data_IF_975902680789
#
_entry.id   IF_975902680789
#
_cell.length_a   1.000
_cell.length_b   1.000
_cell.length_c   1.000
_cell.angle_alpha   90.00
_cell.angle_beta   90.00
_cell.angle_gamma   90.00
#
_symmetry.space_group_name_H-M   'P 1'
#
loop_
_entity.id
_entity.type
_entity.pdbx_description
1 polymer ?
#
# COMPACT_ATOMS: atom_id res chain seq x y z
N UNK A 1 -16.41 0.34 -11.07
CA UNK A 1 -15.01 0.84 -11.99
C UNK A 1 -14.36 1.82 -12.15
N UNK A 2 -15.47 2.59 -12.59
CA UNK A 2 -15.64 3.76 -13.15
C UNK A 2 -15.13 5.02 -11.91
N UNK A 3 -15.83 4.89 -10.82
CA UNK A 3 -15.44 5.93 -9.65
C UNK A 3 -14.04 5.50 -8.94
N UNK A 4 -14.09 4.54 -9.07
CA UNK A 4 -12.46 3.86 -8.53
C UNK A 4 -11.15 4.57 -9.57
N UNK A 5 -11.64 4.80 -11.04
CA UNK A 5 -10.67 5.14 -11.86
C UNK A 5 -10.79 6.69 -11.30
N UNK A 6 -12.31 7.47 -11.52
CA UNK A 6 -12.43 8.90 -11.26
C UNK A 6 -11.60 9.35 -9.97
N UNK A 7 -11.31 8.81 -8.91
CA UNK A 7 -11.33 8.94 -7.23
C UNK A 7 -9.86 8.52 -7.84
N UNK A 8 -9.15 7.69 -8.27
CA UNK A 8 -7.59 7.97 -8.34
C UNK A 8 -7.22 8.76 -9.02
N UNK A 9 -7.66 9.66 -10.18
CA UNK A 9 -7.37 10.96 -11.03
C UNK A 9 -7.61 11.75 -9.91
N UNK A 10 -8.79 12.12 -9.15
CA UNK A 10 -9.11 13.59 -8.05
C UNK A 10 -7.75 13.50 -7.36
N UNK A 11 -7.50 12.09 -6.92
CA UNK A 11 -6.30 11.82 -5.64
C UNK A 11 -5.16 12.72 -6.26
N UNK A 12 -4.55 12.40 -7.57
CA UNK A 12 -3.66 12.42 -8.04
C UNK A 12 -3.88 14.37 -8.54
N UNK A 13 -4.76 14.88 -8.97
CA UNK A 13 -4.72 15.98 -9.40
C UNK A 13 -5.14 16.98 -8.32
N UNK A 14 -5.70 16.62 -6.76
CA UNK A 14 -5.46 17.12 -5.57
C UNK A 14 -3.84 17.07 -5.43
N UNK A 15 -3.19 16.27 -5.45
CA UNK A 15 -1.58 16.38 -5.17
C UNK A 15 -0.88 16.55 -5.94
N UNK A 16 -1.31 16.88 -7.51
CA UNK A 16 -0.24 17.79 -7.67
C UNK A 16 -0.57 19.20 -7.85
N UNK A 17 -1.79 19.22 -7.26
CA UNK A 17 -2.29 20.64 -7.60
C UNK A 17 -1.67 21.46 -5.78
N UNK A 18 -1.66 20.03 -4.49
CA UNK A 18 -0.90 20.73 -3.41
C UNK A 18 0.64 20.54 -3.37
N UNK A 19 0.98 20.18 -4.53
CA UNK A 19 2.61 19.79 -4.21
C UNK A 19 3.48 21.28 -4.18
N UNK A 20 2.75 22.48 -5.01
CA UNK A 20 4.20 23.29 -5.13
C UNK A 20 3.51 24.22 -3.74
N UNK A 21 2.78 24.21 -3.05
CA UNK A 21 2.68 24.86 -1.86
C UNK A 21 2.84 24.30 -1.30
N UNK A 22 3.53 23.10 -0.12
CA UNK A 22 4.70 22.83 0.21
C UNK A 22 6.28 23.77 0.43
N UNK A 23 7.04 23.45 1.15
CA UNK A 23 8.14 24.47 0.98
C UNK A 23 9.15 23.58 0.74
N UNK A 24 9.35 22.76 -0.42
CA UNK A 24 10.42 21.99 -0.97
C UNK A 24 11.62 22.88 -1.24
N UNK A 25 12.99 22.34 -1.37
CA UNK A 25 14.19 23.54 -1.43
C UNK A 25 13.89 23.29 -3.38
N UNK A 26 14.51 22.04 -3.93
CA UNK A 26 14.12 21.86 -5.43
C UNK A 26 13.17 22.09 -5.96
N UNK A 27 12.80 22.89 -7.34
CA UNK A 27 11.89 22.81 -8.49
C UNK A 27 11.88 21.40 -8.78
N UNK A 28 10.34 20.76 -8.72
CA UNK A 28 10.35 19.72 -9.60
C UNK A 28 10.65 20.40 -11.21
N UNK A 29 11.03 19.05 -11.73
CA UNK A 29 11.00 19.33 -13.51
C UNK A 29 9.96 18.70 -13.76
N UNK A 30 9.71 19.99 -15.08
CA UNK A 30 7.96 19.59 -15.65
C UNK A 30 7.50 18.16 -16.41
N UNK A 31 9.00 17.28 -16.55
CA UNK A 31 8.49 16.62 -17.22
C UNK A 31 8.26 15.13 -15.99
N UNK A 32 8.61 15.85 -14.59
CA UNK A 32 8.13 14.60 -13.36
C UNK A 32 6.56 14.76 -13.82
N UNK A 33 5.86 15.91 -13.50
CA UNK A 33 4.51 16.04 -13.27
C UNK A 33 3.60 15.51 -14.52
N UNK A 34 4.38 15.84 -16.12
CA UNK A 34 3.78 14.94 -17.16
C UNK A 34 3.92 13.32 -16.92
N UNK A 35 4.71 12.93 -16.58
CA UNK A 35 5.32 11.26 -16.31
C UNK A 35 4.15 10.71 -15.57
N UNK A 36 4.19 10.92 -14.40
CA UNK A 36 3.43 11.21 -13.27
C UNK A 36 1.67 11.11 -13.51
N UNK A 37 1.24 11.78 -14.37
CA UNK A 37 0.06 11.95 -15.08
C UNK A 37 -0.28 11.08 -16.00
N UNK A 38 0.94 10.88 -16.82
CA UNK A 38 0.70 9.50 -18.23
C UNK A 38 0.74 8.45 -17.10
N UNK A 39 1.19 7.79 -16.36
CA UNK A 39 1.09 6.77 -15.63
C UNK A 39 -0.30 6.82 -14.65
N UNK A 40 -0.90 7.75 -14.58
CA UNK A 40 -1.87 7.50 -14.10
C UNK A 40 -3.41 7.12 -14.93
N UNK A 41 -3.26 8.08 -15.85
CA UNK A 41 -4.01 8.16 -17.02
C UNK A 41 -4.06 6.54 -17.62
N UNK A 42 -2.32 6.08 -17.69
CA UNK A 42 -2.31 5.01 -18.61
C UNK A 42 -3.52 3.72 -18.04
N UNK A 43 -2.75 3.88 -16.29
CA UNK A 43 -3.05 2.59 -15.79
C UNK A 43 -4.34 2.61 -15.71
N UNK A 44 -5.18 3.75 -15.61
CA UNK A 44 -6.67 3.87 -15.33
C UNK A 44 -7.32 3.07 -16.87
N UNK A 45 -6.62 3.24 -17.58
CA UNK A 45 -7.06 2.74 -19.15
C UNK A 45 -6.73 1.89 -19.28
N UNK A 46 -6.10 0.80 -18.70
CA UNK A 46 -5.25 -0.50 -18.69
C UNK A 46 -6.16 -1.63 -17.82
N UNK A 47 -6.85 -0.64 -16.98
CA UNK A 47 -7.69 -1.45 -15.65
C UNK A 47 -9.33 -1.36 -16.36
N UNK A 48 -9.89 -0.33 -17.20
CA UNK A 48 -10.50 0.27 -17.60
C UNK A 48 -11.07 -1.16 -18.86
N UNK A 49 -10.05 -1.14 -19.72
CA UNK A 49 -9.78 -2.18 -20.40
C UNK A 49 -10.20 -3.71 -20.12
N UNK A 50 -9.12 -4.01 -18.66
CA UNK A 50 -9.55 -5.37 -18.45
C UNK A 50 -11.25 -5.41 -17.83
N UNK A 51 -11.21 -4.29 -17.44
CA UNK A 51 -12.58 -4.38 -16.69
C UNK A 51 -13.76 -4.78 -17.82
N UNK A 52 -13.45 -4.00 -18.72
CA UNK A 52 -14.98 -4.10 -19.85
C UNK A 52 -15.14 -5.59 -20.64
N UNK A 53 -13.45 -6.36 -20.47
CA UNK A 53 -13.67 -7.64 -21.07
C UNK A 53 -14.09 -8.63 -19.88
N UNK A 54 -13.82 -8.18 -18.77
CA UNK A 54 -13.72 -9.16 -17.65
C UNK A 54 -15.12 -9.00 -16.44
N UNK A 55 -15.82 -8.23 -16.33
CA UNK A 55 -16.32 -7.99 -15.42
C UNK A 55 -17.18 -8.83 -15.10
N UNK A 56 -17.83 -9.87 -15.91
CA UNK A 56 -18.50 -10.65 -15.62
C UNK A 56 -18.11 -12.38 -14.74
N UNK A 57 -16.74 -11.92 -14.84
CA UNK A 57 -15.87 -13.31 -14.58
C UNK A 57 -15.90 -12.64 -12.68
N UNK A 58 -15.33 -11.58 -13.00
CA UNK A 58 -14.86 -10.82 -12.00
C UNK A 58 -16.09 -10.21 -10.83
N UNK A 59 -17.32 -10.60 -11.32
CA UNK A 59 -18.54 -10.33 -10.14
C UNK A 59 -18.55 -11.58 -9.73
N UNK A 60 -18.85 -12.85 -10.69
CA UNK A 60 -18.88 -13.97 -10.28
C UNK A 60 -18.05 -14.46 -9.29
N UNK A 61 -16.97 -14.27 -9.58
CA UNK A 61 -16.15 -14.65 -8.25
C UNK A 61 -16.01 -13.68 -7.16
N UNK A 62 -15.82 -12.81 -7.36
CA UNK A 62 -16.07 -11.59 -6.09
C UNK A 62 -17.73 -12.28 -5.36
N UNK A 63 -18.90 -12.40 -6.03
CA UNK A 63 -20.28 -12.98 -5.27
C UNK A 63 -20.09 -14.29 -4.44
N UNK A 64 -19.40 -15.51 -5.16
CA UNK A 64 -18.87 -16.48 -4.98
C UNK A 64 -18.15 -16.38 -3.72
N UNK A 65 -17.26 -15.66 -3.80
CA UNK A 65 -16.35 -15.01 -2.41
C UNK A 65 -17.33 -14.50 -1.39
N UNK A 66 -17.97 -13.70 -1.63
CA UNK A 66 -18.77 -13.25 -0.74
C UNK A 66 -19.63 -14.46 0.11
N UNK A 67 -20.00 -15.17 -0.59
CA UNK A 67 -21.12 -16.02 0.01
C UNK A 67 -20.55 -17.33 0.83
N UNK A 68 -18.98 -17.06 1.11
CA UNK A 68 -17.57 -18.18 1.95
C UNK A 68 -18.77 -18.00 3.54
N UNK A 69 -18.76 -18.95 4.11
CA UNK A 69 -19.28 -19.54 5.27
C UNK A 69 -18.64 -19.75 6.33
N UNK A 70 -17.53 -20.84 5.90
CA UNK A 70 -16.91 -21.54 6.55
C UNK A 70 -14.83 -20.85 6.06
N UNK A 71 -14.16 -20.66 7.08
CA UNK A 71 -13.02 -20.36 6.96
C UNK A 71 -11.92 -21.91 6.99
N UNK A 72 -10.88 -22.21 5.95
CA UNK A 72 -10.24 -22.83 6.31
C UNK A 72 -9.77 -23.26 7.43
N UNK A 73 -9.55 -24.47 7.85
CA UNK A 73 -9.08 -25.11 9.37
C UNK A 73 -7.41 -24.02 9.46
N UNK A 74 -6.63 -24.30 8.03
CA UNK A 74 -5.63 -23.90 7.96
C UNK A 74 -5.02 -21.91 8.47
N UNK A 75 -6.27 -21.31 7.40
CA UNK A 75 -5.97 -19.96 7.44
C UNK A 75 -6.80 -19.88 9.38
N UNK A 76 -7.63 -20.39 9.84
CA UNK A 76 -7.92 -20.01 11.05
C UNK A 76 -6.54 -20.54 12.33
N UNK A 77 -6.11 -21.03 11.50
CA UNK A 77 -4.84 -21.47 12.78
C UNK A 77 -3.64 -20.28 12.42
N UNK A 78 -2.98 -20.01 11.08
CA UNK A 78 -2.66 -19.10 11.14
C UNK A 78 -2.73 -17.85 11.47
N UNK A 79 -3.82 -17.67 11.25
CA UNK A 79 -4.61 -16.57 12.45
C UNK A 79 -4.65 -16.66 13.55
N UNK A 80 -4.75 -17.49 14.32
CA UNK A 80 -4.58 -18.00 15.61
C UNK A 80 -3.26 -17.29 16.20
N UNK A 81 -2.34 -18.21 15.57
CA UNK A 81 -1.02 -17.79 15.89
C UNK A 81 -0.77 -16.34 15.61
N UNK A 82 -0.59 -15.92 14.31
CA UNK A 82 -0.45 -14.61 14.15
C UNK A 82 -1.01 -13.52 14.84
N UNK A 83 -2.33 -13.53 15.68
CA UNK A 83 -2.80 -12.83 16.55
C UNK A 83 -2.76 -12.89 18.40
N UNK A 84 -1.86 -14.10 18.33
CA UNK A 84 -1.34 -14.68 19.61
C UNK A 84 0.03 -13.77 19.72
N UNK A 85 0.71 -13.82 18.73
CA UNK A 85 2.02 -13.63 18.28
C UNK A 85 1.75 -11.51 17.86
N UNK A 86 1.03 -11.32 17.46
CA UNK A 86 0.59 -9.87 17.22
C UNK A 86 0.51 -9.07 18.93
N UNK A 87 -0.79 -9.86 19.72
CA UNK A 87 -0.60 -9.55 20.78
C UNK A 87 0.51 -9.38 21.63
N UNK A 88 1.94 -10.14 21.64
CA UNK A 88 3.34 -10.50 22.56
C UNK A 88 3.57 -8.86 22.07
N UNK A 89 3.77 -8.54 21.11
CA UNK A 89 4.37 -7.76 19.99
C UNK A 89 4.06 -6.28 20.38
N UNK A 90 2.48 -6.31 20.35
CA UNK A 90 1.73 -4.74 20.63
C UNK A 90 1.62 -4.68 22.47
N UNK A 91 2.34 -5.77 23.29
CA UNK A 91 2.34 -5.16 24.58
C UNK A 91 3.43 -5.01 24.38
N UNK A 92 5.12 -5.10 23.81
CA UNK A 92 6.42 -4.30 24.02
C UNK A 92 5.93 -3.05 23.44
N UNK A 93 5.18 -3.31 22.04
CA UNK A 93 5.23 -1.86 21.50
C UNK A 93 4.69 -0.73 22.50
N UNK A 94 3.57 -0.86 23.32
CA UNK A 94 2.82 -0.06 23.84
C UNK A 94 3.53 0.02 25.27
N UNK A 95 4.37 -0.58 25.87
CA UNK A 95 5.40 0.00 26.97
C UNK A 95 6.60 0.88 25.91
N UNK A 96 6.92 0.49 25.30
CA UNK A 96 7.82 1.74 24.51
C UNK A 96 7.13 3.50 24.19
N UNK A 97 5.86 3.01 23.45
CA UNK A 97 5.36 4.18 23.38
C UNK A 97 5.04 5.03 24.76
N UNK A 98 4.74 4.24 25.34
CA UNK A 98 4.16 4.98 26.86
C UNK A 98 5.84 5.60 27.75
N UNK A 99 6.76 5.09 27.50
CA UNK A 99 8.03 5.48 27.66
C UNK A 99 8.47 7.02 26.81
N UNK A 100 7.15 7.67 26.10
CA UNK A 100 7.90 8.44 25.22
C UNK A 100 8.71 7.90 23.86
N UNK A 101 9.08 6.92 23.73
CA UNK A 101 9.95 6.42 21.97
C UNK A 101 9.44 7.07 21.32
N UNK A 102 9.96 7.56 20.49
CA UNK A 102 9.87 8.00 19.05
C UNK A 102 9.65 6.69 18.51
N UNK A 103 8.51 6.92 17.02
CA UNK A 103 8.35 6.16 16.30
C UNK A 103 9.52 5.41 15.44
N UNK A 104 10.61 6.29 15.42
CA UNK A 104 11.74 5.47 14.65
C UNK A 104 12.40 4.64 15.96
N UNK A 105 12.70 5.25 17.14
CA UNK A 105 13.10 4.36 18.11
C UNK A 105 12.64 3.26 18.24
N UNK A 106 11.32 3.35 17.91
CA UNK A 106 10.44 1.74 18.26
C UNK A 106 10.86 1.03 16.73
N UNK A 107 10.93 1.52 15.66
CA UNK A 107 11.61 0.89 14.50
C UNK A 107 12.80 -0.13 14.62
N UNK A 108 13.56 0.87 15.08
CA UNK A 108 14.98 0.75 15.27
C UNK A 108 15.01 -0.71 16.36
N UNK A 109 14.15 -0.76 17.44
CA UNK A 109 13.71 -1.86 18.20
C UNK A 109 14.05 -2.88 17.71
N UNK A 110 12.43 -2.84 16.90
CA UNK A 110 11.94 -3.90 16.25
C UNK A 110 12.66 -4.42 14.75
N UNK A 111 14.08 -3.84 14.78
CA UNK A 111 15.22 -4.65 13.71
C UNK A 111 15.25 -5.54 14.20
N UNK A 112 15.83 -5.88 15.10
CA UNK A 112 15.66 -7.25 16.24
C UNK A 112 14.51 -8.36 16.21
N UNK A 113 13.45 -7.92 15.42
CA UNK A 113 12.23 -8.60 15.09
C UNK A 113 11.47 -8.30 13.85
N UNK A 114 12.69 -8.05 12.93
CA UNK A 114 12.19 -7.10 11.52
C UNK A 114 11.38 -8.10 10.57
N UNK A 115 11.71 -9.61 10.71
CA UNK A 115 10.17 -10.06 10.16
C UNK A 115 8.93 -10.37 10.38
N UNK A 116 9.33 -10.75 11.65
CA UNK A 116 7.63 -10.88 12.33
C UNK A 116 6.34 -9.73 12.21
N UNK A 117 7.24 -8.48 12.31
CA UNK A 117 6.39 -7.35 12.51
C UNK A 117 5.78 -7.59 11.05
N UNK A 118 6.47 -7.40 10.31
CA UNK A 118 6.42 -7.14 8.66
C UNK A 118 4.90 -8.20 8.36
N UNK A 119 5.27 -9.34 8.62
CA UNK A 119 4.52 -10.11 8.94
C UNK A 119 2.87 -10.50 9.18
N UNK A 120 2.81 -9.69 10.55
CA UNK A 120 1.67 -9.66 10.93
C UNK A 120 0.98 -8.57 10.12
N UNK A 121 1.70 -7.40 10.49
CA UNK A 121 1.48 -6.12 9.93
C UNK A 121 0.21 -6.33 8.04
N UNK A 122 1.68 -7.08 7.38
CA UNK A 122 0.93 -8.12 5.93
C UNK A 122 -0.57 -8.83 6.05
N UNK A 123 -0.33 -9.59 7.21
CA UNK A 123 -1.69 -10.45 7.09
C UNK A 123 -2.41 -9.34 7.75
N UNK A 124 -2.53 -9.03 8.87
CA UNK A 124 -4.08 -8.43 9.33
C UNK A 124 -4.09 -7.48 8.48
N UNK A 125 -4.14 -6.44 8.01
CA UNK A 125 -4.28 -5.53 7.01
C UNK A 125 -4.91 -5.69 5.38
N UNK A 126 -4.20 -7.10 4.99
CA UNK A 126 -5.16 -7.87 4.00
C UNK A 126 -6.22 -8.51 3.95
N UNK A 127 -5.92 -9.15 5.50
CA UNK A 127 -7.10 -10.22 5.73
C UNK A 127 -8.47 -9.63 6.40
N UNK A 128 -8.51 -8.61 6.98
CA UNK A 128 -9.15 -7.91 7.86
C UNK A 128 -10.12 -7.07 6.32
N UNK A 129 -9.77 -6.08 5.48
CA UNK A 129 -10.64 -5.99 4.56
C UNK A 129 -11.28 -6.82 3.95
N UNK A 130 -10.52 -7.69 3.42
CA UNK A 130 -11.06 -9.35 2.35
C UNK A 130 -11.93 -9.92 3.56
N UNK A 131 -12.01 -10.45 4.44
CA UNK A 131 -13.18 -11.20 5.35
C UNK A 131 -14.23 -10.31 5.91
N UNK A 132 -14.15 -8.90 5.90
CA UNK A 132 -15.07 -7.72 6.09
C UNK A 132 -16.15 -8.26 5.76
N UNK A 133 -16.18 -8.36 4.22
CA UNK A 133 -17.54 -8.80 3.44
C UNK A 133 -18.20 -9.66 3.59
N UNK A 134 -17.53 -11.12 3.70
CA UNK A 134 -17.81 -12.28 3.31
C UNK A 134 -19.39 -12.70 4.36
N UNK A 135 -19.81 -14.03 4.18
CA UNK A 135 -20.45 -14.86 5.42
C UNK A 135 -19.91 -15.42 6.60
N UNK A 136 -18.48 -15.37 6.94
CA UNK A 136 -18.09 -16.31 7.67
C UNK A 136 -18.28 -15.61 9.38
N UNK A 137 -17.90 -16.14 9.97
CA UNK A 137 -18.59 -16.30 11.72
C UNK A 137 -18.00 -15.06 12.60
N UNK A 138 -18.61 -14.25 13.08
CA UNK A 138 -18.87 -12.60 13.59
C UNK A 138 -17.50 -12.50 14.49
N UNK A 139 -17.14 -14.14 15.36
CA UNK A 139 -15.74 -14.35 15.53
C UNK A 139 -14.46 -14.15 15.10
N UNK A 140 -14.89 -14.45 14.23
CA UNK A 140 -13.32 -14.76 13.15
C UNK A 140 -12.86 -13.16 12.53
N UNK A 141 -14.22 -12.61 11.92
CA UNK A 141 -14.00 -11.03 11.75
C UNK A 141 -13.46 -10.25 13.16
N UNK A 142 -13.81 -10.07 14.18
CA UNK A 142 -13.78 -10.01 15.12
C UNK A 142 -12.17 -9.83 15.79
N UNK A 143 -11.41 -11.07 15.41
CA UNK A 143 -10.23 -11.59 15.73
C UNK A 143 -9.64 -10.71 14.68
N UNK A 144 -9.65 -10.77 13.42
CA UNK A 144 -9.28 -9.93 12.33
C UNK A 144 -9.41 -8.09 12.23
N UNK A 145 -10.31 -7.76 12.71
CA UNK A 145 -10.63 -6.78 13.31
C UNK A 145 -9.50 -6.13 14.43
N UNK A 146 -9.18 -7.25 15.47
CA UNK A 146 -8.52 -6.56 16.71
C UNK A 146 -7.08 -6.86 16.33
N UNK A 147 -6.88 -8.27 15.18
CA UNK A 147 -5.31 -8.08 14.73
C UNK A 147 -5.07 -6.96 13.82
N UNK A 148 -5.94 -5.89 13.39
CA UNK A 148 -5.43 -5.47 12.36
C UNK A 148 -5.30 -4.21 13.16
N UNK A 149 -6.06 -3.48 14.46
CA UNK A 149 -5.62 -2.74 15.50
C UNK A 149 -4.51 -2.97 16.56
N UNK A 150 -3.85 -3.98 16.51
CA UNK A 150 -2.67 -4.62 16.68
C UNK A 150 -1.27 -4.46 15.82
N UNK A 151 -1.86 -4.58 14.91
CA UNK A 151 -0.98 -4.33 13.83
C UNK A 151 -0.33 -2.59 13.62
N UNK A 152 -1.07 -2.26 14.23
CA UNK A 152 -1.17 -0.56 13.86
C UNK A 152 -0.95 0.47 15.32
N UNK A 153 -0.89 -0.71 16.02
CA UNK A 153 -0.23 -0.37 17.47
C UNK A 153 1.38 -0.77 17.69
N UNK A 154 1.98 -2.00 17.24
CA UNK A 154 3.20 -2.40 16.79
C UNK A 154 3.66 -1.39 15.38
N UNK A 155 3.12 -1.42 14.21
CA UNK A 155 4.22 -0.41 13.54
C UNK A 155 3.52 1.59 13.64
N UNK A 156 2.53 1.81 14.72
CA UNK A 156 2.25 3.07 14.83
C UNK A 156 2.57 3.98 13.57
N UNK A 157 1.70 3.04 12.43
CA UNK A 157 1.58 4.00 11.44
C UNK A 157 0.23 4.06 10.41
N UNK A 158 -0.24 4.97 9.98
CA UNK A 158 -1.30 5.25 9.91
C UNK A 158 -1.77 4.85 8.33
N UNK A 159 0.24 4.35 7.55
CA UNK A 159 -0.46 4.44 6.35
C UNK A 159 -1.01 2.65 6.28
N UNK A 160 -1.11 1.69 7.48
CA UNK A 160 -1.67 0.41 7.25
C UNK A 160 -3.55 0.81 7.21
N UNK A 161 -4.03 1.92 7.81
CA UNK A 161 -5.28 2.31 7.51
C UNK A 161 -5.59 2.79 6.20
N UNK A 162 -4.86 3.64 5.35
CA UNK A 162 -5.10 4.57 4.48
C UNK A 162 -4.72 2.86 3.38
N UNK A 163 -4.09 1.66 3.35
CA UNK A 163 -3.97 0.64 2.54
C UNK A 163 -5.16 0.18 2.92
N UNK A 164 -5.89 -0.58 4.13
CA UNK A 164 -6.88 -1.06 4.06
C UNK A 164 -7.94 -0.31 3.62
N UNK A 165 -7.90 0.81 4.02
CA UNK A 165 -9.46 1.50 3.11
C UNK A 165 -9.06 1.76 1.72
N UNK A 166 -8.25 1.95 1.20
CA UNK A 166 -8.06 1.87 -0.30
C UNK A 166 -8.64 -0.02 -0.69
N UNK A 167 -8.07 -1.07 0.18
CA UNK A 167 -8.86 -2.11 -0.06
C UNK A 167 -9.99 -2.16 -0.05
N UNK A 168 -10.67 -2.03 0.86
CA UNK A 168 -12.58 -1.83 1.09
C UNK A 168 -12.99 -1.42 0.12
N UNK A 169 -12.67 0.39 -0.09
CA UNK A 169 -13.32 1.08 -1.25
C UNK A 169 -13.05 -0.31 -2.52
N UNK A 170 -11.89 -0.44 -3.10
CA UNK A 170 -12.06 -1.30 -3.94
C UNK A 170 -12.71 -2.54 -4.06
N UNK A 171 -13.06 -3.27 -2.95
CA UNK A 171 -13.98 -4.29 -2.66
C UNK A 171 -15.17 -4.25 -2.72
N UNK A 172 -15.51 -2.49 -1.56
CA UNK A 172 -17.37 -2.65 -2.04
C UNK A 172 -17.52 -1.80 -3.20
N UNK A 173 -16.93 -1.29 -3.77
CA UNK A 173 -16.93 -0.29 -5.09
C UNK A 173 -17.12 -1.13 -6.56
N UNK A 174 -16.48 -2.21 -6.56
CA UNK A 174 -16.67 -3.90 -7.48
C UNK A 174 -17.98 -4.72 -7.32
N UNK A 175 -18.20 -4.82 -6.14
CA UNK A 175 -19.38 -5.55 -5.60
C UNK A 175 -20.80 -5.10 -6.09
N UNK A 176 -21.09 -3.40 -5.25
CA UNK A 176 -22.14 -3.29 -4.95
C UNK A 176 -21.91 -1.53 -5.01
N UNK A 177 -22.50 -1.00 -5.94
CA UNK A 177 -22.14 0.73 -5.80
C UNK A 177 -22.86 1.61 -4.98
N UNK A 178 -24.47 1.28 -4.83
CA UNK A 178 -25.17 2.15 -3.73
C UNK A 178 -24.79 1.96 -2.59
N UNK A 179 -24.50 0.50 -2.05
CA UNK A 179 -24.41 0.02 -0.86
C UNK A 179 -23.15 0.28 -0.74
N UNK A 180 -21.77 0.21 -1.84
CA UNK A 180 -20.04 0.40 -1.30
C UNK A 180 -20.01 2.00 -1.09
N UNK A 181 -21.39 3.21 -2.06
CA UNK A 181 -20.59 4.44 -1.46
C UNK A 181 -20.97 4.65 -0.19
N UNK A 182 -22.06 4.49 0.22
CA UNK A 182 -22.48 4.46 2.28
C UNK A 182 -21.33 3.61 2.53
N UNK A 183 -21.16 2.72 2.64
CA UNK A 183 -19.80 1.74 3.59
C UNK A 183 -18.51 2.24 3.54
N UNK A 184 -18.38 2.89 2.26
CA UNK A 184 -16.96 3.30 2.30
C UNK A 184 -17.01 4.94 2.84
N UNK A 185 -17.99 5.83 2.96
CA UNK A 185 -17.64 6.97 3.19
C UNK A 185 -17.91 6.40 5.22
N UNK A 186 -18.18 5.98 5.79
CA UNK A 186 -18.28 5.40 6.95
C UNK A 186 -16.98 4.98 7.20
N UNK A 187 -16.67 3.98 6.80
CA UNK A 187 -14.92 3.57 6.61
C UNK A 187 -14.30 4.78 6.47
N UNK A 188 -14.17 6.01 5.58
CA UNK A 188 -13.19 6.89 5.67
C UNK A 188 -13.32 7.39 7.03
N UNK A 189 -14.82 7.83 7.60
CA UNK A 189 -14.99 8.85 8.17
C UNK A 189 -14.38 7.96 9.83
N UNK A 190 -14.82 6.74 9.61
CA UNK A 190 -14.07 5.62 11.12
C UNK A 190 -12.83 5.73 11.11
N UNK A 191 -11.84 5.55 10.15
CA UNK A 191 -10.73 6.06 10.12
C UNK A 191 -9.62 6.87 9.90
N UNK A 192 -10.67 8.01 9.53
CA UNK A 192 -10.32 9.29 10.25
C UNK A 192 -10.59 9.71 11.46
N UNK A 193 -11.49 9.01 12.46
CA UNK A 193 -11.16 9.24 14.20
C UNK A 193 -10.44 8.23 14.23
N UNK A 194 -10.00 7.24 14.15
CA UNK A 194 -9.11 6.42 14.53
C UNK A 194 -7.66 7.16 14.44
N UNK A 195 -7.25 7.33 13.31
CA UNK A 195 -6.06 7.96 12.75
C UNK A 195 -6.22 9.34 13.62
N UNK A 196 -7.03 10.25 14.09
CA UNK A 196 -7.08 11.30 14.92
C UNK A 196 -6.94 11.07 16.73
N UNK A 197 -7.71 9.21 17.18
CA UNK A 197 -7.09 9.16 18.16
C UNK A 197 -5.28 8.73 18.42
N UNK A 198 -5.18 7.87 17.50
CA UNK A 198 -3.30 7.87 17.38
C UNK A 198 -2.57 9.08 17.06
N UNK A 199 -3.23 9.95 16.44
CA UNK A 199 -2.36 11.49 16.53
C UNK A 199 -1.76 11.80 18.32
N UNK A 200 -3.27 11.85 18.95
CA UNK A 200 -3.51 12.10 20.57
C UNK A 200 -2.57 10.82 21.39
N UNK A 201 -2.75 9.48 20.62
CA UNK A 201 -1.83 8.77 21.80
C UNK A 201 -0.27 8.73 21.65
N UNK A 202 0.07 9.27 20.09
CA UNK A 202 1.58 9.84 19.85
C UNK A 202 1.81 11.01 20.34
N UNK A 203 1.59 11.78 21.56
CA UNK A 203 1.77 13.29 21.75
C UNK A 203 1.76 13.89 21.23
N UNK A 204 1.14 13.92 19.66
CA UNK A 204 1.84 15.17 18.94
C UNK A 204 0.50 16.15 19.08
N UNK A 205 1.24 17.35 18.62
CA UNK A 205 0.02 18.43 18.88
C UNK A 205 -0.96 18.32 17.66
N UNK A 206 -2.51 18.68 18.21
CA UNK A 206 -3.73 18.28 17.75
C UNK A 206 -4.24 19.84 17.51
N UNK A 207 -4.41 20.27 16.16
CA UNK A 207 -5.19 21.56 16.08
C UNK A 207 -6.99 21.31 16.95
N UNK A 208 -7.13 22.48 16.74
CA UNK A 208 -8.61 22.65 17.70
C UNK A 208 -9.74 21.52 16.44
N UNK A 209 -10.87 21.46 17.10
CA UNK A 209 -11.78 21.13 15.92
C UNK A 209 -12.08 20.15 14.93
N UNK A 210 -12.05 21.08 14.05
CA UNK A 210 -12.40 20.27 12.35
C UNK A 210 -10.81 20.75 11.42
N UNK A 211 -10.08 21.27 11.77
CA UNK A 211 -8.91 21.61 11.77
C UNK A 211 -8.24 20.79 11.61
N UNK A 212 -7.95 19.68 12.87
CA UNK A 212 -7.02 18.48 13.03
C UNK A 212 -7.80 17.63 11.18
N UNK A 213 -8.66 17.34 11.95
CA UNK A 213 -9.52 16.39 10.06
C UNK A 213 -8.16 17.37 8.92
N UNK A 214 -8.91 18.21 8.44
CA UNK A 214 -7.97 19.06 7.58
C UNK A 214 -6.51 18.20 7.47
N UNK A 215 -5.54 18.34 8.77
CA UNK A 215 -4.12 18.25 9.07
C UNK A 215 -4.22 16.90 8.58
N UNK A 216 -4.78 16.10 8.57
CA UNK A 216 -4.71 14.58 9.04
C UNK A 216 -4.30 14.40 7.08
N UNK A 217 -5.64 14.87 6.48
CA UNK A 217 -5.60 14.99 4.85
C UNK A 217 -4.41 16.04 4.12
N UNK A 218 -4.21 16.62 4.59
CA UNK A 218 -3.12 17.41 4.33
C UNK A 218 -1.46 16.75 4.25
N UNK A 219 -1.71 16.40 5.44
CA UNK A 219 0.10 15.38 5.49
C UNK A 219 -0.47 13.94 5.16
N UNK A 220 -1.67 13.75 4.72
CA UNK A 220 -1.44 12.54 3.66
C UNK A 220 -1.27 12.84 1.91
N UNK A 221 -1.83 14.43 1.60
CA UNK A 221 -1.00 14.82 0.53
C UNK A 221 0.53 15.40 0.47
N UNK A 222 1.20 15.69 1.22
CA UNK A 222 2.20 16.01 1.34
C UNK A 222 3.31 14.82 1.51
N UNK A 223 2.82 13.47 2.02
CA UNK A 223 3.77 11.97 2.00
C UNK A 223 2.92 11.91 0.13
N UNK A 224 2.35 11.53 -0.50
CA UNK A 224 2.39 11.39 -1.87
C UNK A 224 2.93 13.04 -2.63
N UNK A 225 3.21 13.75 -2.23
CA UNK A 225 4.05 14.50 -2.70
C UNK A 225 5.35 14.41 -3.14
N UNK A 226 6.22 14.05 -1.92
CA UNK A 226 7.46 13.40 -1.66
C UNK A 226 7.88 12.40 -2.59
N UNK A 227 6.47 11.70 -3.02
CA UNK A 227 7.01 10.82 -3.99
C UNK A 227 7.36 11.20 -5.78
N UNK A 228 7.16 12.57 -5.69
CA UNK A 228 7.24 13.22 -7.03
C UNK A 228 9.03 13.84 -7.15
N UNK A 229 9.61 13.92 -5.83
CA UNK A 229 10.87 14.42 -5.71
C UNK A 229 11.96 13.22 -5.52
N UNK A 230 11.69 12.17 -5.05
CA UNK A 230 11.69 10.79 -4.65
C UNK A 230 11.81 9.95 -6.38
N UNK A 231 11.20 10.52 -6.93
CA UNK A 231 11.07 10.14 -8.97
C UNK A 231 12.59 10.85 -9.47
N UNK A 232 12.92 12.04 -9.20
CA UNK A 232 13.84 12.48 -9.74
C UNK A 232 15.34 11.87 -9.51
N UNK A 233 15.04 11.68 -8.34
CA UNK A 233 16.48 11.32 -7.70
C UNK A 233 16.25 10.11 -8.39
N UNK A 234 15.43 8.99 -8.49
CA UNK A 234 15.59 7.64 -8.87
C UNK A 234 15.78 7.98 -11.03
N UNK A 235 15.00 9.04 -11.58
CA UNK A 235 15.60 8.71 -12.91
C UNK A 235 16.68 9.43 -13.16
N UNK A 236 17.56 10.26 -11.94
CA UNK A 236 18.62 10.93 -12.19
C UNK A 236 19.90 9.10 -11.72
N UNK A 237 19.40 8.14 -11.27
CA UNK A 237 20.33 7.23 -11.22
C UNK A 237 21.16 6.36 -12.02
N UNK A 238 22.66 5.87 -11.76
CA UNK A 238 23.26 5.39 -13.20
C UNK A 238 22.54 4.35 -13.20
N UNK A 239 22.33 4.18 -14.62
CA UNK A 239 21.51 2.94 -15.15
C UNK A 239 22.42 1.55 -15.41
N UNK A 240 22.39 0.35 -14.17
CA UNK A 240 23.23 -0.28 -14.24
C UNK A 240 22.43 -1.94 -14.95
N UNK A 241 22.75 -2.79 -15.12
CA UNK A 241 22.48 -4.29 -15.39
C UNK A 241 20.85 -4.75 -14.24
N UNK A 242 21.06 -4.71 -12.99
CA UNK A 242 20.02 -4.55 -12.50
C UNK A 242 19.21 -3.73 -12.50
N UNK A 243 19.43 -2.55 -12.77
CA UNK A 243 18.20 -1.68 -13.08
C UNK A 243 17.48 -2.64 -13.99
N UNK A 244 17.52 -3.02 -14.91
CA UNK A 244 16.72 -3.35 -16.20
C UNK A 244 15.45 -4.54 -15.37
N UNK A 245 15.41 -5.11 -14.16
CA UNK A 245 14.68 -6.32 -13.65
C UNK A 245 14.31 -5.43 -12.66
N UNK A 246 14.94 -4.94 -12.00
CA UNK A 246 14.22 -4.21 -11.06
C UNK A 246 12.56 -3.30 -11.11
N UNK A 247 12.48 -2.83 -12.50
CA UNK A 247 10.91 -2.34 -12.32
C UNK A 247 9.79 -3.40 -12.43
N UNK A 248 10.16 -4.94 -12.78
CA UNK A 248 9.37 -5.94 -12.69
C UNK A 248 9.28 -7.00 -11.39
N UNK A 249 10.33 -7.05 -11.12
CA UNK A 249 10.48 -7.61 -9.38
C UNK A 249 10.98 -7.03 -8.35
N UNK A 250 11.46 -6.00 -8.44
CA UNK A 250 12.00 -5.31 -7.27
C UNK A 250 13.35 -5.46 -6.87
N UNK A 251 12.79 -5.98 -4.92
CA UNK A 251 13.77 -6.24 -4.34
C UNK A 251 14.18 -7.66 -4.45
N UNK A 252 13.12 -8.62 -4.85
CA UNK A 252 13.45 -10.02 -5.39
C UNK A 252 14.40 -10.14 -6.21
N UNK A 253 14.70 -9.60 -7.79
CA UNK A 253 15.53 -9.41 -8.33
C UNK A 253 16.57 -8.44 -7.92
N UNK A 254 16.86 -7.32 -7.37
CA UNK A 254 17.86 -6.65 -6.15
C UNK A 254 18.69 -8.04 -5.71
N UNK A 255 17.76 -8.61 -4.57
CA UNK A 255 18.65 -9.62 -4.01
C UNK A 255 19.15 -11.06 -4.89
N UNK A 256 18.38 -11.31 -6.03
CA UNK A 256 19.14 -12.10 -6.47
C UNK A 256 20.33 -11.87 -7.01
N UNK A 257 20.13 -10.55 -7.78
CA UNK A 257 21.63 -10.36 -8.35
C UNK A 257 22.60 -9.80 -7.20
N UNK A 258 22.55 -9.24 -6.08
CA UNK A 258 23.14 -9.40 -4.96
C UNK A 258 24.26 -10.11 -4.61
N UNK A 259 23.63 -11.50 -4.79
CA UNK A 259 23.93 -12.70 -4.52
C UNK A 259 25.24 -13.30 -5.86
N UNK A 260 25.40 -13.19 -6.61
CA UNK A 260 25.63 -12.92 -8.06
C UNK A 260 26.78 -11.92 -7.84
N UNK A 261 26.89 -10.89 -6.93
CA UNK A 261 28.16 -9.54 -7.24
C UNK A 261 27.96 -8.72 -8.46
N UNK A 262 26.68 -8.85 -9.27
CA UNK A 262 26.40 -8.29 -10.03
C UNK A 262 25.71 -7.19 -10.10
N UNK A 263 25.61 -6.28 -9.09
CA UNK A 263 25.45 -5.02 -8.59
C UNK A 263 25.93 -3.78 -8.16
N UNK A 264 26.38 -2.81 -9.11
CA UNK A 264 26.88 -2.29 -8.43
C UNK A 264 26.80 -0.99 -7.03
N UNK A 265 25.04 -0.87 -7.49
CA UNK A 265 24.18 -0.10 -6.64
C UNK A 265 22.95 -0.42 -6.14
N UNK A 266 23.00 -1.38 -5.71
CA UNK A 266 21.94 -2.31 -4.39
C UNK A 266 20.89 -1.38 -4.26
N UNK A 267 19.72 -1.43 -4.52
CA UNK A 267 18.25 -1.01 -3.95
C UNK A 267 18.00 -1.58 -2.43
N UNK A 268 18.92 -1.95 -1.48
CA UNK A 268 18.65 -3.21 0.07
C UNK A 268 17.99 -2.20 0.57
N UNK A 269 18.84 -2.55 1.82
CA UNK A 269 17.97 -2.32 3.06
C UNK A 269 18.42 -0.52 3.65
N UNK A 270 19.89 -0.46 3.10
CA UNK A 270 20.39 0.75 3.26
C UNK A 270 20.09 2.05 2.42
N UNK A 271 19.73 1.65 1.36
CA UNK A 271 19.06 2.42 0.48
C UNK A 271 17.52 3.17 0.88
N UNK A 272 16.65 2.15 1.03
CA UNK A 272 15.24 2.10 1.64
C UNK A 272 15.15 2.85 3.05
N UNK A 273 16.14 2.25 3.97
CA UNK A 273 16.34 3.06 5.13
C UNK A 273 17.38 4.57 5.08
N UNK A 274 17.55 4.88 3.94
CA UNK A 274 18.11 6.23 4.17
C UNK A 274 17.33 7.62 3.61
N UNK A 275 17.28 8.53 4.60
CA UNK A 275 15.74 9.58 4.65
C UNK A 275 16.31 10.68 3.88
N UNK A 276 15.37 10.95 2.60
CA UNK A 276 16.03 12.21 1.90
C UNK A 276 15.34 13.60 2.59
N UNK A 277 16.22 14.34 2.23
CA UNK A 277 16.14 15.64 3.10
C UNK A 277 15.51 16.32 2.01
N UNK A 278 13.93 16.92 2.05
CA UNK A 278 13.50 17.61 0.81
C UNK A 278 12.83 18.84 1.19
N UNK A 279 13.13 19.46 2.49
CA UNK A 279 12.60 20.69 2.78
C UNK A 279 12.40 20.84 3.54
N UNK A 280 11.21 22.33 4.48
CA UNK A 280 11.11 22.32 5.66
C UNK A 280 9.30 23.14 5.27
N UNK A 281 8.60 22.59 7.01
CA UNK A 281 7.71 23.28 7.12
C UNK A 281 8.14 24.75 7.53
N UNK A 282 7.47 25.81 6.67
CA UNK A 282 7.26 27.12 7.32
C UNK A 282 6.73 27.40 8.62
N UNK A 283 5.73 26.84 9.35
CA UNK A 283 4.79 26.99 9.84
C UNK A 283 5.25 26.34 11.61
N UNK A 284 5.93 25.63 11.15
CA UNK A 284 6.47 24.35 12.55
C UNK A 284 7.87 24.14 12.61
N UNK A 285 8.53 24.61 11.58
CA UNK A 285 9.87 24.97 11.46
C UNK A 285 10.55 23.04 11.06
N UNK A 286 9.83 22.29 11.54
CA UNK A 286 9.94 20.98 11.06
C UNK A 286 10.80 20.25 9.91
N UNK A 287 11.83 19.85 9.42
CA UNK A 287 12.49 19.04 8.34
C UNK A 287 11.36 18.32 7.37
N UNK A 288 11.30 18.02 6.69
CA UNK A 288 10.79 17.06 5.62
C UNK A 288 11.91 15.95 5.41
N UNK A 289 11.88 15.25 5.48
CA UNK A 289 12.47 13.91 5.00
C UNK A 289 11.66 12.77 4.66
N UNK A 290 11.68 12.05 3.69
CA UNK A 290 10.89 10.96 2.93
C UNK A 290 12.42 9.93 2.55
N UNK A 291 11.56 8.30 2.82
CA UNK A 291 12.30 7.63 2.46
C UNK A 291 11.00 6.44 1.97
N UNK A 292 11.53 5.36 1.05
CA UNK A 292 10.70 4.43 0.23
C UNK A 292 9.29 5.12 -0.67
N UNK A 293 9.55 5.94 -0.96
CA UNK A 293 7.78 6.97 -1.64
C UNK A 293 8.92 6.90 -2.94
N UNK A 294 9.43 5.56 -3.51
CA UNK A 294 9.56 5.91 -5.05
C UNK A 294 8.76 5.19 -5.93
N UNK A 295 8.07 5.96 -6.96
CA UNK A 295 6.95 5.65 -7.46
C UNK A 295 7.35 4.79 -8.19
N UNK A 296 6.16 3.53 -8.91
CA UNK A 296 6.40 2.52 -9.27
C UNK A 296 6.95 2.99 -10.83
N UNK A 297 6.62 3.97 -11.55
CA UNK A 297 6.95 4.32 -12.74
C UNK A 297 8.41 5.06 -13.28
N UNK A 298 8.79 5.68 -11.57
CA UNK A 298 10.18 6.31 -11.96
C UNK A 298 11.44 5.06 -12.33
N UNK A 299 11.10 4.16 -11.61
CA UNK A 299 12.11 2.74 -11.91
C UNK A 299 11.71 2.40 -13.56
N UNK A 300 10.74 2.31 -14.44
CA UNK A 300 10.56 2.06 -15.79
C UNK A 300 10.81 3.17 -16.56
N UNK A 301 10.97 4.11 -16.49
CA UNK A 301 11.29 5.70 -17.24
C UNK A 301 13.14 5.42 -17.02
N UNK A 302 13.59 4.88 -15.39
CA UNK A 302 15.57 4.41 -15.19
C UNK A 302 15.57 3.80 -16.33
N UNK A 303 15.00 2.44 -16.51
CA UNK A 303 15.17 1.67 -17.14
C UNK A 303 14.95 1.36 -18.71
N UNK A 304 13.82 2.46 -19.37
CA UNK A 304 13.81 2.47 -20.81
C UNK A 304 12.91 3.81 -20.75
N UNK A 305 13.35 4.85 -20.92
CA UNK A 305 13.15 6.42 -20.79
C UNK A 305 11.19 5.97 -20.63
N UNK A 306 10.63 7.23 -21.43
CA UNK A 306 9.65 7.88 -21.31
C UNK A 306 8.29 6.46 -22.34
N UNK A 307 9.45 5.51 -22.54
CA UNK A 307 8.73 4.04 -22.94
C UNK A 307 7.76 3.48 -22.18
N UNK A 308 9.33 3.76 -20.70
CA UNK A 308 8.66 2.76 -19.85
C UNK A 308 7.44 2.77 -19.22
N UNK A 309 6.99 3.77 -19.61
CA UNK A 309 4.85 4.11 -18.51
C UNK A 309 4.27 2.78 -19.40
N UNK A 310 4.41 2.54 -20.79
CA UNK A 310 4.22 2.10 -21.82
C UNK A 310 4.43 0.42 -21.21
N UNK A 311 5.68 0.01 -21.33
CA UNK A 311 5.90 -1.39 -20.80
C UNK A 311 5.46 -1.56 -19.03
N UNK A 312 5.55 -0.60 -18.39
CA UNK A 312 4.41 -1.02 -17.28
C UNK A 312 3.16 -1.26 -17.01
N UNK A 313 2.60 -0.44 -18.15
CA UNK A 313 1.43 -0.87 -18.29
C UNK A 313 0.73 -2.21 -18.85
N UNK A 314 2.18 -2.51 -19.86
CA UNK A 314 1.47 -3.79 -20.81
C UNK A 314 1.91 -4.98 -19.79
N UNK A 315 2.61 -4.48 -18.93
CA UNK A 315 3.40 -5.97 -17.73
C UNK A 315 1.58 -6.02 -16.47
N UNK A 316 1.46 -4.35 -16.52
CA UNK A 316 -0.06 -4.59 -15.06
C UNK A 316 -1.25 -4.86 -15.85
N UNK A 317 -1.21 -5.23 -17.35
CA UNK A 317 -2.36 -6.14 -18.18
C UNK A 317 -2.20 -7.48 -18.09
N UNK A 318 -1.18 -8.21 -17.78
CA UNK A 318 -0.50 -9.27 -18.34
C UNK A 318 -0.66 -9.68 -16.97
N UNK A 319 -0.40 -8.79 -15.66
CA UNK A 319 -0.33 -9.54 -14.43
C UNK A 319 -2.30 -10.11 -14.08
N UNK A 320 -2.74 -8.58 -14.66
CA UNK A 320 -4.12 -8.88 -14.08
C UNK A 320 -4.75 -9.99 -14.91
N UNK A 321 -4.33 -10.11 -16.39
CA UNK A 321 -4.97 -11.43 -17.47
C UNK A 321 -4.79 -12.68 -16.66
N UNK A 322 -2.92 -12.93 -15.99
CA UNK A 322 -3.19 -14.16 -15.28
C UNK A 322 -3.76 -14.56 -14.35
N UNK A 323 -3.82 -13.59 -13.49
CA UNK A 323 -4.63 -13.56 -11.77
C UNK A 323 -6.06 -14.24 -12.18
N UNK A 324 -6.83 -13.18 -13.27
CA UNK A 324 -8.31 -13.60 -13.81
C UNK A 324 -8.38 -14.79 -14.37
N UNK A 325 -7.25 -15.68 -14.96
CA UNK A 325 -7.37 -16.33 -16.19
C UNK A 325 -7.41 -17.93 -15.12
N UNK A 326 -5.96 -17.39 -13.67
CA UNK A 326 -6.47 -18.68 -12.39
C UNK A 326 -6.99 -18.66 -11.75
N UNK A 327 -8.15 -17.49 -11.63
CA UNK A 327 -9.17 -17.34 -10.29
C UNK A 327 -8.26 -16.69 -9.28
N UNK A 328 -7.67 -16.17 -9.44
CA UNK A 328 -7.12 -15.18 -7.93
C UNK A 328 -7.14 -14.27 -7.59
N UNK A 329 -8.88 -14.49 -6.94
CA UNK A 329 -9.10 -13.20 -6.98
C UNK A 329 -9.18 -12.12 -5.31
N UNK A 330 -8.05 -12.57 -4.86
CA UNK A 330 -7.83 -12.07 -3.54
C UNK A 330 -6.68 -11.17 -3.97
N UNK A 331 -5.78 -11.95 -4.25
CA UNK A 331 -4.28 -11.15 -5.51
C UNK A 331 -4.74 -10.37 -6.65
N UNK A 332 -5.75 -10.27 -7.12
CA UNK A 332 -6.45 -9.48 -8.15
C UNK A 332 -6.66 -8.02 -7.27
N UNK A 333 -8.01 -8.47 -6.71
CA UNK A 333 -8.29 -7.23 -5.95
C UNK A 333 -7.05 -5.94 -4.80
N UNK A 334 -6.32 -7.12 -4.20
CA UNK A 334 -5.43 -6.48 -3.50
C UNK A 334 -4.27 -5.31 -4.68
N UNK A 335 -4.07 -6.66 -5.69
CA UNK A 335 -2.89 -5.74 -6.50
C UNK A 335 -3.92 -4.65 -7.17
N UNK A 336 -5.06 -4.65 -7.57
CA UNK A 336 -6.02 -3.75 -8.31
C UNK A 336 -6.16 -2.30 -7.15
N UNK A 337 -5.78 -2.49 -5.86
CA UNK A 337 -5.90 -1.30 -5.06
C UNK A 337 -4.90 -0.72 -5.28
N UNK A 338 -3.61 -1.49 -4.83
CA UNK A 338 -2.07 -0.64 -5.01
C UNK A 338 -2.05 -0.01 -6.50
N UNK A 339 -2.37 -0.82 -7.51
CA UNK A 339 -2.47 0.12 -8.92
C UNK A 339 -2.59 1.57 -8.81
N UNK A 340 -4.27 1.24 -8.59
CA UNK A 340 -4.88 2.51 -8.25
C UNK A 340 -4.61 3.74 -7.61
N UNK A 341 -4.33 3.46 -6.80
CA UNK A 341 -4.11 4.29 -4.87
C UNK A 341 -2.49 4.60 -4.91
N UNK A 342 -1.85 3.34 -4.78
CA UNK A 342 -0.43 3.16 -4.40
C UNK A 342 0.98 3.56 -5.46
N UNK A 343 0.74 2.88 -6.46
CA UNK A 343 1.59 2.29 -7.46
C UNK A 343 2.31 3.91 -8.43
N UNK A 344 1.33 5.22 -8.07
CA UNK A 344 1.82 6.18 -8.36
C UNK A 344 2.50 6.85 -7.58
N UNK A 345 2.75 6.69 -6.57
CA UNK A 345 3.79 6.63 -5.21
C UNK A 345 4.45 5.92 -4.77
N UNK A 346 4.42 5.00 -4.68
CA UNK A 346 5.35 3.55 -3.66
C UNK A 346 5.31 2.46 -5.14
N UNK A 347 6.85 1.96 -5.30
CA UNK A 347 6.99 0.56 -5.90
C UNK A 347 6.31 -0.61 -5.19
N UNK A 348 5.34 -1.39 -5.67
CA UNK A 348 5.09 -2.50 -4.64
C UNK A 348 5.66 -3.49 -4.21
N UNK A 349 6.64 -3.50 -4.87
CA UNK A 349 8.04 -4.57 -4.54
C UNK A 349 9.18 -3.75 -4.06
N UNK A 350 9.31 -2.62 -3.30
CA UNK A 350 10.53 -2.53 -2.98
C UNK A 350 10.65 -2.79 -1.33
N UNK A 351 9.99 -3.52 -1.27
CA UNK A 351 10.70 -3.55 0.32
C UNK A 351 10.02 -5.30 0.41
N UNK A 352 10.48 -5.88 1.60
CA UNK A 352 10.31 -7.08 1.87
C UNK A 352 9.08 -7.14 2.26
N UNK A 353 8.61 -6.61 3.26
CA UNK A 353 7.18 -6.37 3.46
C UNK A 353 6.06 -5.89 2.20
N UNK A 354 6.35 -5.60 0.66
CA UNK A 354 5.59 -5.57 -0.23
C UNK A 354 5.47 -7.36 -0.76
N UNK A 355 6.70 -7.61 -0.88
CA UNK A 355 6.85 -8.61 -1.62
C UNK A 355 6.33 -10.31 -0.37
N UNK A 356 5.94 -10.15 1.11
CA UNK A 356 5.51 -10.64 2.05
C UNK A 356 3.83 -10.64 1.70
N UNK A 357 2.98 -9.24 1.41
CA UNK A 357 2.02 -8.80 1.17
C UNK A 357 1.02 -9.97 -0.07
N UNK A 358 2.17 -9.75 -0.84
CA UNK A 358 1.76 -10.45 -2.63
C UNK A 358 2.01 -12.01 -2.20
N UNK A 359 2.69 -12.29 -1.31
CA UNK A 359 2.78 -14.14 -0.99
C UNK A 359 2.04 -14.07 -0.23
N UNK A 360 1.31 -13.58 0.90
CA UNK A 360 0.35 -13.88 1.46
C UNK A 360 -1.46 -13.93 0.78
N UNK A 361 -1.46 -13.14 -0.04
CA UNK A 361 -2.51 -13.00 -0.96
C UNK A 361 -2.86 -14.31 -1.62
N UNK A 362 -1.33 -14.26 -2.59
CA UNK A 362 -1.23 -15.84 -3.49
C UNK A 362 -1.73 -16.75 -2.79
N UNK A 363 -0.86 -17.05 -1.42
CA UNK A 363 -1.76 -17.97 -0.64
C UNK A 363 -2.47 -18.51 0.17
N UNK A 364 -3.52 -17.34 0.29
CA UNK A 364 -4.52 -17.51 0.18
C UNK A 364 -5.56 -18.13 -1.26
N UNK A 365 -5.35 -17.47 -1.87
CA UNK A 365 -6.29 -17.48 -3.52
C UNK A 365 -6.11 -19.46 -3.25
N UNK A 366 -4.48 -19.70 -3.66
CA UNK A 366 -4.17 -21.14 -3.44
C UNK A 366 -5.48 -22.14 -2.89
N UNK A 367 -5.18 -21.38 -1.34
CA UNK A 367 -6.02 -22.73 -0.57
C UNK A 367 -7.51 -22.15 -0.62
N UNK A 368 -8.27 -21.52 -0.63
CA UNK A 368 -9.48 -21.12 -1.07
C UNK A 368 -10.13 -21.85 -2.18
N UNK A 369 -8.79 -21.93 -3.58
CA UNK A 369 -9.40 -22.91 -5.00
C UNK A 369 -9.37 -24.27 -4.64
N UNK A 370 -8.14 -24.51 -3.82
CA UNK A 370 -8.26 -26.66 -3.67
C UNK A 370 -9.63 -26.79 -2.68
N UNK A 371 -10.38 -25.65 -1.75
CA UNK A 371 -11.73 -25.63 -0.93
C UNK A 371 -12.69 -25.48 -1.67
N UNK A 372 -12.75 -24.93 -3.12
CA UNK A 372 -14.20 -25.46 -4.04
C UNK A 372 -13.99 -25.98 -5.08
N UNK A 373 -12.70 -26.93 -5.12
CA UNK A 373 -12.19 -27.98 -6.17
C UNK A 373 -13.22 -29.38 -5.90
N UNK A 374 -13.08 -29.36 -4.31
CA UNK A 374 -13.57 -30.67 -3.36
C UNK A 374 -14.99 -30.28 -3.24
#
# INVERSE_FOLDING_TARGET
MYILLISAIIIQLVTLFRTPFYNYFNKLDGSIYIYSTMDVLITCLVLYSIWNVSNRRVKEQINAWCRVEKVSHTILCITIVLFIYALSLAFSSISFILSGATRQALITEHNMFGFGYLLVSSYFKIMFPMYLITNVRKLFKFLLGIGFLLSMIITASRNELIYAGYLIATIYMIRDFRHGFKTVTIVIVAFMLLAFFITIMQGRPVGDGFISVISVFDKHLLYRSYSLYLSDRVTSMPLDVDKYLYPFFGYISDKFLSILSLVNNSIDNSFVSHYEFLGYDKGTGNYYYANVLYPWWSWFILAFGPIGILIKSIYIFFVFYVLLRVGFIFTYLYLMSIVLYSSPFYTPLITIGGVISIFITVFIDIKLRRENDV
#
